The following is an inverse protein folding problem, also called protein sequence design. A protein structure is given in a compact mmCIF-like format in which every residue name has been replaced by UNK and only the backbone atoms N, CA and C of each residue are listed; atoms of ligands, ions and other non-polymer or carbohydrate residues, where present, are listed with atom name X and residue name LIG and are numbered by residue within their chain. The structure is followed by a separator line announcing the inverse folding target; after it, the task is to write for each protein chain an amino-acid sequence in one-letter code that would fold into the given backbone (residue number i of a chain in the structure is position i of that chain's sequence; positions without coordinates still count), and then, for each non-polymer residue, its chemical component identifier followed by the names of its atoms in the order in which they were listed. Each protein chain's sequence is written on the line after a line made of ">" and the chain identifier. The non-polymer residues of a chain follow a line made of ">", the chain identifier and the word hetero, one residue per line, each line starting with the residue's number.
data_IF_353244257754
#
_entry.id   IF_353244257754
#
_cell.length_a   1.000
_cell.length_b   1.000
_cell.length_c   1.000
_cell.angle_alpha   90.00
_cell.angle_beta   90.00
_cell.angle_gamma   90.00
#
_symmetry.space_group_name_H-M   'P 1'
#
loop_
_entity.id
_entity.type
_entity.pdbx_description
1 polymer ?
#
# COMPACT_ATOMS: atom_id res chain seq x y z
N UNK A 1 -11.11 -4.68 -10.05
CA UNK A 1 -9.85 -4.99 -10.27
C UNK A 1 -9.68 -5.47 -11.69
N UNK A 2 -10.61 -5.64 -12.64
CA UNK A 2 -10.01 -5.78 -13.76
C UNK A 2 -8.98 -4.92 -14.68
N UNK A 3 -9.64 -3.48 -14.48
CA UNK A 3 -8.27 -2.58 -14.91
C UNK A 3 -7.08 -2.31 -14.61
N UNK A 4 -7.15 -2.98 -13.04
CA UNK A 4 -5.55 -2.92 -12.69
C UNK A 4 -4.56 -3.52 -13.51
N UNK A 5 -5.10 -4.83 -14.16
CA UNK A 5 -4.68 -6.43 -14.90
C UNK A 5 -4.42 -6.24 -15.73
N UNK A 6 -5.36 -4.84 -16.81
CA UNK A 6 -4.99 -4.64 -17.69
C UNK A 6 -3.55 -3.69 -18.33
N UNK A 7 -3.78 -2.55 -16.99
CA UNK A 7 -2.73 -1.56 -16.75
C UNK A 7 -1.10 -2.47 -16.59
N UNK A 8 -1.07 -3.84 -15.57
CA UNK A 8 0.05 -3.96 -15.56
C UNK A 8 1.01 -5.02 -16.82
N UNK A 9 0.02 -5.76 -17.64
CA UNK A 9 -0.07 -6.61 -18.67
C UNK A 9 0.25 -5.60 -19.87
N UNK A 10 -0.16 -4.81 -20.24
CA UNK A 10 0.20 -3.50 -20.98
C UNK A 10 1.72 -3.38 -20.74
N UNK A 11 1.72 -2.76 -19.25
CA UNK A 11 3.41 -2.15 -19.25
C UNK A 11 4.20 -3.45 -18.99
N UNK A 12 3.92 -4.50 -18.90
CA UNK A 12 4.84 -5.50 -19.48
C UNK A 12 5.36 -5.78 -21.33
N UNK A 13 4.13 -5.59 -22.13
CA UNK A 13 4.42 -5.41 -23.05
C UNK A 13 5.61 -4.40 -23.79
N UNK A 14 4.92 -2.98 -23.30
CA UNK A 14 5.78 -1.27 -23.17
C UNK A 14 7.24 -2.16 -23.10
N UNK A 15 7.73 -2.72 -21.97
CA UNK A 15 8.29 -2.51 -20.95
C UNK A 15 9.79 -3.52 -22.18
N UNK A 16 9.14 -4.29 -22.81
CA UNK A 16 9.72 -5.72 -23.33
C UNK A 16 10.12 -4.93 -24.79
N UNK A 17 9.32 -3.83 -25.45
CA UNK A 17 9.26 -3.52 -26.30
C UNK A 17 10.08 -2.42 -26.71
N UNK A 18 10.76 -1.75 -25.12
CA UNK A 18 11.73 -0.81 -25.10
C UNK A 18 12.83 -1.22 -24.46
N UNK A 19 13.43 -2.50 -23.81
CA UNK A 19 14.11 -3.09 -23.52
C UNK A 19 15.26 -4.26 -24.36
N UNK A 20 13.87 -4.37 -25.02
CA UNK A 20 14.42 -5.61 -26.50
C UNK A 20 14.61 -6.69 -25.58
N UNK A 21 14.13 -7.39 -23.88
CA UNK A 21 14.47 -7.96 -23.12
C UNK A 21 13.22 -8.52 -22.29
N UNK A 22 12.94 -9.89 -21.83
CA UNK A 22 11.71 -10.53 -21.65
C UNK A 22 11.79 -10.14 -20.06
N UNK A 23 10.83 -9.19 -19.84
CA UNK A 23 9.77 -9.06 -18.67
C UNK A 23 8.64 -9.96 -18.30
N UNK A 24 9.31 -10.59 -16.60
CA UNK A 24 7.34 -11.34 -16.24
C UNK A 24 6.60 -10.34 -15.72
N UNK A 25 5.71 -10.98 -15.88
CA UNK A 25 4.39 -10.54 -15.39
C UNK A 25 4.40 -11.07 -13.55
N UNK A 26 4.44 -10.42 -12.72
CA UNK A 26 4.18 -10.84 -10.98
C UNK A 26 3.22 -10.90 -10.31
N UNK A 27 1.74 -11.09 -10.57
CA UNK A 27 0.43 -10.79 -9.80
C UNK A 27 0.14 -11.78 -8.69
N UNK A 28 -0.95 -11.63 -7.91
CA UNK A 28 -1.58 -12.88 -6.88
C UNK A 28 -1.40 -13.90 -7.63
N UNK A 29 -2.75 -14.01 -9.06
CA UNK A 29 -2.75 -14.89 -9.73
C UNK A 29 -1.60 -15.70 -10.84
N UNK A 30 -0.33 -15.09 -10.91
CA UNK A 30 0.27 -15.34 -11.39
C UNK A 30 0.89 -16.85 -10.68
N UNK A 31 1.48 -17.88 -12.14
CA UNK A 31 2.08 -19.36 -11.97
C UNK A 31 3.46 -19.19 -10.87
N UNK A 32 4.11 -20.09 -10.57
CA UNK A 32 5.47 -20.40 -10.03
C UNK A 32 6.04 -19.07 -11.07
N UNK A 33 7.12 -18.56 -10.33
CA UNK A 33 7.97 -17.49 -11.35
C UNK A 33 9.10 -18.36 -11.37
N UNK A 34 9.62 -18.39 -12.87
CA UNK A 34 10.57 -18.76 -13.27
C UNK A 34 11.82 -17.78 -13.51
N UNK A 35 12.74 -17.82 -12.12
CA UNK A 35 13.50 -16.78 -12.41
C UNK A 35 14.75 -16.92 -13.52
N UNK A 36 15.49 -17.92 -14.36
CA UNK A 36 15.87 -18.25 -15.07
C UNK A 36 15.39 -18.03 -16.03
N UNK A 37 13.73 -16.93 -16.46
CA UNK A 37 13.77 -16.79 -17.79
C UNK A 37 13.37 -15.34 -17.98
N UNK A 38 14.05 -14.78 -17.17
CA UNK A 38 14.06 -13.22 -16.67
C UNK A 38 14.83 -12.54 -15.80
N UNK A 39 15.39 -11.62 -15.93
CA UNK A 39 16.16 -10.62 -14.94
C UNK A 39 15.37 -9.71 -14.65
N UNK A 40 14.43 -9.38 -15.25
CA UNK A 40 12.85 -8.31 -15.48
C UNK A 40 11.83 -8.59 -14.65
N UNK A 41 11.19 -7.95 -13.69
CA UNK A 41 10.13 -8.29 -13.51
C UNK A 41 9.07 -7.32 -13.00
N UNK A 42 7.97 -7.40 -13.27
CA UNK A 42 6.80 -6.12 -13.02
C UNK A 42 5.71 -6.86 -12.39
N UNK A 43 5.27 -5.86 -11.38
CA UNK A 43 3.87 -6.18 -11.03
C UNK A 43 3.56 -5.59 -10.02
N UNK A 44 2.59 -6.10 -9.09
CA UNK A 44 2.09 -4.73 -8.28
C UNK A 44 2.57 -5.32 -6.77
N UNK A 45 1.87 -4.61 -5.86
CA UNK A 45 3.04 -5.28 -4.35
C UNK A 45 2.92 -6.92 -4.25
N UNK A 46 2.01 -7.85 -4.64
CA UNK A 46 2.33 -8.88 -4.65
C UNK A 46 3.76 -9.35 -5.40
N UNK A 47 4.67 -9.05 -6.08
CA UNK A 47 5.51 -9.51 -6.50
C UNK A 47 6.88 -8.86 -4.99
N UNK A 48 6.38 -8.21 -4.37
CA UNK A 48 7.45 -7.86 -2.98
C UNK A 48 7.28 -9.19 -2.43
N UNK A 49 6.52 -9.87 -2.24
CA UNK A 49 5.90 -10.96 -1.51
C UNK A 49 6.71 -12.42 -2.05
N UNK A 50 6.22 -12.18 -3.48
CA UNK A 50 7.02 -13.67 -3.72
C UNK A 50 8.14 -13.32 -4.98
N UNK A 51 9.16 -12.76 -4.89
CA UNK A 51 10.55 -12.17 -4.80
C UNK A 51 11.24 -12.55 -3.83
N UNK A 52 12.19 -13.66 -3.69
CA UNK A 52 13.20 -13.86 -2.58
C UNK A 52 14.33 -12.69 -3.03
N UNK A 53 14.90 -12.16 -3.98
CA UNK A 53 15.49 -10.84 -3.92
C UNK A 53 15.58 -10.39 -5.17
N UNK A 54 16.24 -9.26 -5.41
CA UNK A 54 16.60 -8.21 -6.02
C UNK A 54 18.00 -7.24 -6.22
N UNK A 55 18.50 -7.15 -7.02
CA UNK A 55 19.77 -5.97 -7.32
C UNK A 55 19.47 -4.53 -6.74
N UNK A 56 17.64 -4.47 -7.74
CA UNK A 56 16.69 -3.07 -7.85
C UNK A 56 15.83 -3.19 -7.69
N UNK A 57 14.69 -2.58 -6.76
CA UNK A 57 13.54 -2.74 -6.96
C UNK A 57 13.25 -1.01 -7.18
N UNK A 58 12.37 -0.96 -8.39
CA UNK A 58 11.79 0.30 -8.75
C UNK A 58 10.08 0.40 -8.14
N UNK A 59 9.52 1.84 -7.53
CA UNK A 59 8.26 1.85 -7.62
C UNK A 59 7.98 3.27 -8.21
N UNK A 60 7.43 2.96 -9.84
CA UNK A 60 6.91 3.39 -10.62
C UNK A 60 5.70 4.91 -10.69
N UNK A 61 5.20 4.83 -9.67
CA UNK A 61 3.88 5.55 -9.16
C UNK A 61 3.93 5.34 -7.54
N UNK A 62 4.53 5.90 -7.04
CA UNK A 62 4.50 5.16 -5.26
C UNK A 62 3.40 6.41 -4.61
N UNK A 63 2.50 7.60 -5.29
CA UNK A 63 1.80 8.35 -4.80
C UNK A 63 0.41 7.76 -4.91
N UNK A 64 0.18 6.47 -5.35
CA UNK A 64 -1.18 6.05 -5.35
C UNK A 64 -1.76 5.20 -4.13
N UNK A 65 -0.28 4.53 -3.35
CA UNK A 65 -0.04 3.93 -1.81
C UNK A 65 0.00 5.19 -1.11
N UNK A 66 0.43 6.32 -1.38
CA UNK A 66 0.92 7.29 -0.39
C UNK A 66 0.12 8.32 -0.40
N UNK A 67 -0.68 8.22 -0.99
CA UNK A 67 -2.12 9.38 -1.33
C UNK A 67 -2.89 8.86 -1.25
N UNK A 68 -3.25 6.84 -1.01
CA UNK A 68 -4.63 6.55 -1.05
C UNK A 68 -5.89 6.89 0.23
N UNK A 69 -7.00 6.64 -0.82
CA UNK A 69 -7.93 7.21 0.45
C UNK A 69 -8.09 6.01 1.25
N UNK A 70 -7.29 5.54 2.45
CA UNK A 70 -7.55 4.45 3.65
C UNK A 70 -6.71 5.33 4.70
N UNK A 71 -7.19 5.15 5.51
CA UNK A 71 -6.51 5.26 7.19
C UNK A 71 -4.87 5.07 7.23
N UNK A 72 -4.99 3.87 6.58
CA UNK A 72 -3.51 2.98 6.83
C UNK A 72 -2.36 3.20 5.87
N UNK A 73 -2.71 4.29 4.83
CA UNK A 73 -2.22 4.36 3.79
C UNK A 73 -0.65 4.97 3.77
N UNK A 74 -0.43 5.43 4.94
CA UNK A 74 1.35 5.36 5.03
C UNK A 74 1.71 4.44 5.49
N UNK A 75 0.95 3.26 6.36
CA UNK A 75 1.33 2.42 7.05
C UNK A 75 1.80 1.58 5.86
N UNK A 76 0.88 1.39 5.28
CA UNK A 76 0.94 0.46 3.73
C UNK A 76 2.08 0.69 2.84
N UNK A 77 2.49 1.96 2.49
CA UNK A 77 3.39 2.42 2.04
C UNK A 77 4.93 2.38 2.71
N UNK A 78 4.70 2.54 4.09
CA UNK A 78 6.14 2.54 4.79
C UNK A 78 6.26 0.37 4.96
N UNK A 79 5.06 -0.40 4.92
CA UNK A 79 5.59 -1.49 4.61
C UNK A 79 6.09 -1.97 3.69
N UNK A 80 5.84 -1.91 2.35
CA UNK A 80 6.31 -1.93 0.77
C UNK A 80 7.64 -1.70 1.04
N UNK A 81 8.04 -0.11 1.36
CA UNK A 81 9.77 0.14 1.59
C UNK A 81 10.08 -0.70 2.09
N UNK A 82 9.98 -1.28 3.35
CA UNK A 82 10.66 -2.27 4.78
C UNK A 82 10.86 -3.67 3.87
N UNK A 83 9.44 -3.97 2.78
CA UNK A 83 9.77 -5.16 1.86
C UNK A 83 10.46 -5.06 0.98
N UNK A 84 10.47 -3.98 -0.02
CA UNK A 84 11.44 -3.75 -0.97
C UNK A 84 13.51 -3.64 -0.57
N UNK A 85 13.31 -2.67 0.71
CA UNK A 85 14.53 -3.04 1.91
C UNK A 85 15.30 -4.50 1.61
N UNK A 86 14.37 -5.43 2.51
CA UNK A 86 14.56 -6.62 2.56
C UNK A 86 15.08 -7.03 0.94
N UNK A 87 14.35 -7.28 0.25
CA UNK A 87 15.02 -7.70 -0.76
C UNK A 87 15.86 -7.48 -1.47
N UNK A 88 16.60 -5.90 -1.69
CA UNK A 88 17.92 -5.31 -1.99
C UNK A 88 18.80 -6.28 -1.19
N UNK A 89 18.54 -6.06 0.41
CA UNK A 89 19.62 -6.27 1.13
C UNK A 89 19.64 -7.87 1.59
N UNK A 90 19.09 -9.15 0.63
CA UNK A 90 19.09 -10.04 0.96
C UNK A 90 20.35 -11.27 0.16
N UNK A 91 20.66 -10.40 -0.84
CA UNK A 91 22.04 -10.91 -1.36
C UNK A 91 23.29 -9.99 -0.76
N UNK A 92 24.44 -10.82 -0.83
CA UNK A 92 25.51 -10.73 0.12
C UNK A 92 26.21 -9.88 -1.11
N UNK A 93 26.24 -9.99 -2.34
CA UNK A 93 27.38 -9.37 -2.96
C UNK A 93 27.50 -8.13 -3.78
N UNK A 94 26.34 -7.29 -3.49
CA UNK A 94 26.48 -5.78 -4.40
C UNK A 94 25.26 -5.50 -3.21
N UNK A 95 25.35 -4.15 -2.65
CA UNK A 95 24.39 -3.22 -1.76
C UNK A 95 23.32 -3.11 -3.15
N UNK A 96 22.34 -3.50 -3.27
CA UNK A 96 20.79 -3.27 -3.81
C UNK A 96 20.43 -1.77 -3.58
N UNK A 97 19.52 -1.17 -4.36
CA UNK A 97 18.90 -0.12 -4.41
C UNK A 97 17.35 -0.30 -4.61
N UNK A 98 16.41 0.70 -3.97
CA UNK A 98 15.29 0.89 -3.95
C UNK A 98 15.57 2.35 -4.39
N UNK A 99 14.54 2.29 -5.64
CA UNK A 99 14.32 4.09 -6.10
C UNK A 99 12.95 3.83 -5.88
N UNK A 100 12.45 5.26 -5.76
CA UNK A 100 10.91 5.75 -5.35
C UNK A 100 10.64 6.67 -6.61
N UNK A 101 9.93 6.83 -7.35
CA UNK A 101 8.99 8.11 -8.32
C UNK A 101 7.95 8.35 -7.35
N UNK A 102 8.06 9.82 -7.65
CA UNK A 102 7.25 10.09 -6.48
C UNK A 102 7.15 11.78 -6.59
N UNK A 103 5.58 12.59 -6.93
CA UNK A 103 5.59 13.90 -7.09
C UNK A 103 6.09 14.63 -5.82
N UNK A 104 6.05 14.14 -4.63
CA UNK A 104 6.09 14.35 -3.04
C UNK A 104 7.70 13.49 -2.39
N UNK A 105 8.85 13.71 -3.22
CA UNK A 105 10.01 13.79 -2.81
C UNK A 105 10.74 14.04 -1.32
N UNK A 106 9.95 14.87 -1.08
CA UNK A 106 10.75 15.46 0.17
C UNK A 106 9.46 15.21 1.50
N UNK A 107 8.74 14.18 1.34
CA UNK A 107 7.59 13.53 1.99
C UNK A 107 8.19 12.96 3.00
N UNK A 108 8.41 13.15 4.27
CA UNK A 108 8.57 12.35 5.40
C UNK A 108 9.17 11.23 5.38
N UNK A 109 8.63 10.44 5.60
CA UNK A 109 8.68 8.88 5.25
C UNK A 109 9.62 8.63 4.67
N UNK A 110 10.06 9.14 2.99
CA UNK A 110 11.51 8.71 2.72
C UNK A 110 12.73 9.28 3.33
N UNK A 111 12.61 10.46 4.13
CA UNK A 111 13.91 10.36 5.19
C UNK A 111 14.33 9.40 6.02
N UNK A 112 12.34 9.33 6.82
CA UNK A 112 12.55 8.23 7.66
C UNK A 112 13.37 6.76 7.47
N UNK A 113 12.34 6.39 6.19
CA UNK A 113 13.05 5.36 5.62
C UNK A 113 14.54 5.18 4.85
N UNK A 114 14.94 6.05 4.61
CA UNK A 114 16.24 6.03 4.39
C UNK A 114 17.33 5.81 5.19
N UNK A 115 16.98 6.70 6.49
CA UNK A 115 17.76 6.80 7.89
C UNK A 115 17.24 5.15 8.67
N UNK A 116 16.66 4.52 8.47
CA UNK A 116 16.62 3.47 8.81
C UNK A 116 15.27 3.65 10.30
N UNK A 117 15.12 4.92 10.53
CA UNK A 117 14.29 5.74 11.56
C UNK A 117 12.73 4.97 11.71
N UNK A 118 12.77 3.76 11.77
CA UNK A 118 11.43 3.00 11.90
C UNK A 118 10.45 3.24 13.13
N UNK A 119 11.58 3.87 14.21
CA UNK A 119 10.93 3.68 15.49
C UNK A 119 10.11 5.44 15.56
N UNK A 120 10.74 6.13 14.76
CA UNK A 120 10.32 7.88 14.96
C UNK A 120 8.87 7.83 13.89
N UNK A 121 9.15 7.18 13.04
CA UNK A 121 7.69 7.15 12.02
C UNK A 121 6.90 6.26 12.82
N UNK A 122 7.00 5.14 13.59
CA UNK A 122 6.27 4.67 14.09
C UNK A 122 5.53 5.68 15.37
N UNK A 123 5.96 6.27 15.98
CA UNK A 123 5.68 7.22 17.34
C UNK A 123 5.45 8.37 16.29
N UNK A 124 5.71 9.13 15.21
CA UNK A 124 5.07 10.12 14.74
C UNK A 124 3.47 9.39 14.63
N UNK A 125 3.29 8.12 13.77
CA UNK A 125 2.05 7.58 13.27
C UNK A 125 0.81 7.58 14.70
N UNK A 126 1.68 6.66 15.49
CA UNK A 126 0.83 6.43 16.61
C UNK A 126 -0.25 7.84 17.07
N UNK A 127 0.66 8.90 17.18
CA UNK A 127 0.05 10.08 18.00
C UNK A 127 -0.67 11.29 17.05
N UNK A 128 -0.49 10.48 15.89
CA UNK A 128 -1.35 11.12 14.95
C UNK A 128 -2.79 10.42 14.53
N UNK A 129 -2.62 8.56 14.94
CA UNK A 129 -3.83 8.07 14.87
C UNK A 129 -4.78 8.39 16.33
N UNK A 130 -3.74 8.76 17.47
CA UNK A 130 -4.61 9.24 18.87
C UNK A 130 -5.25 10.46 18.66
N UNK A 131 -4.77 11.44 17.99
CA UNK A 131 -5.14 12.90 17.65
C UNK A 131 -6.58 12.59 16.85
N UNK A 132 -6.57 11.42 15.68
CA UNK A 132 -7.69 11.47 14.66
C UNK A 132 -8.39 10.62 15.52
N UNK A 133 -8.39 9.41 16.68
CA UNK A 133 -9.29 8.84 17.14
C UNK A 133 -9.37 7.57 16.30
N UNK A 134 -8.37 7.11 15.03
CA UNK A 134 -8.44 6.26 14.54
C UNK A 134 -7.96 4.85 15.41
N UNK A 135 -7.97 3.58 14.55
CA UNK A 135 -7.63 2.51 15.06
C UNK A 135 -5.82 2.44 15.56
N UNK A 136 -5.39 1.66 16.69
CA UNK A 136 -6.47 1.50 17.70
C UNK A 136 -6.67 1.91 18.97
N UNK A 137 -6.78 3.68 18.69
CA UNK A 137 -6.97 4.24 19.79
C UNK A 137 -8.83 4.76 19.55
N UNK A 138 -9.41 4.29 18.81
CA UNK A 138 -10.69 4.56 18.32
C UNK A 138 -11.20 3.20 17.07
N UNK A 139 -12.90 2.95 16.66
CA UNK A 139 -13.16 2.27 16.31
C UNK A 139 -13.80 3.00 15.02
N UNK A 140 -13.80 2.34 13.82
CA UNK A 140 -13.89 2.75 12.17
C UNK A 140 -14.47 1.81 11.48
N UNK A 141 -15.72 1.63 11.09
CA UNK A 141 -16.75 0.73 10.17
C UNK A 141 -17.00 1.39 8.98
N UNK A 142 -16.84 0.75 7.80
CA UNK A 142 -17.50 0.78 6.91
C UNK A 142 -18.62 0.18 6.58
N UNK A 143 -20.15 0.47 6.40
CA UNK A 143 -21.06 -0.20 5.76
C UNK A 143 -21.91 0.49 4.94
N UNK A 144 -21.67 -0.68 3.72
CA UNK A 144 -22.13 -0.60 2.55
C UNK A 144 -23.19 -1.84 1.66
N UNK A 145 -23.60 -2.08 0.86
CA UNK A 145 -24.09 -2.96 0.12
C UNK A 145 -25.94 -2.78 0.55
N UNK A 146 -26.40 -3.67 0.20
CA UNK A 146 -28.25 -4.23 0.92
C UNK A 146 -28.54 -3.89 1.69
N UNK A 147 -29.65 -3.23 2.30
CA UNK A 147 -29.53 -2.82 4.14
C UNK A 147 -28.66 -2.09 4.50
N UNK A 148 -27.95 -1.21 4.19
CA UNK A 148 -27.07 -0.46 4.93
C UNK A 148 -27.48 0.66 5.22
N UNK A 149 -28.39 1.24 4.43
CA UNK A 149 -29.40 2.54 4.65
C UNK A 149 -30.33 1.70 6.05
N UNK A 150 -30.86 0.80 6.38
CA UNK A 150 -31.50 0.61 7.34
C UNK A 150 -30.80 0.26 8.44
N UNK A 151 -29.79 -0.30 8.39
CA UNK A 151 -28.84 -0.65 9.48
C UNK A 151 -28.46 0.75 10.15
N UNK A 152 -28.24 1.62 9.57
CA UNK A 152 -27.23 3.41 9.44
C UNK A 152 -28.66 3.62 10.48
N UNK A 153 -29.69 3.69 10.23
CA UNK A 153 -31.18 4.60 10.86
C UNK A 153 -31.61 3.72 12.14
N UNK A 154 -31.32 2.22 12.04
CA UNK A 154 -31.37 1.97 13.70
C UNK A 154 -29.83 2.20 14.55
N UNK A 155 -29.16 2.48 14.35
CA UNK A 155 -28.36 3.32 14.93
C UNK A 155 -28.06 4.87 15.62
N UNK A 156 -29.54 5.22 14.76
CA UNK A 156 -29.54 6.76 15.49
C UNK A 156 -30.31 6.71 17.05
N UNK A 157 -29.31 7.64 17.86
CA UNK A 157 -29.72 7.86 19.21
C UNK A 157 -28.17 6.82 20.36
N UNK A 158 -27.58 5.99 19.38
CA UNK A 158 -26.40 5.72 20.06
C UNK A 158 -25.24 6.90 20.12
N UNK A 159 -24.99 7.49 21.62
CA UNK A 159 -24.04 8.59 21.90
C UNK A 159 -22.87 7.55 21.65
N UNK A 160 -21.54 8.94 21.34
CA UNK A 160 -20.27 8.32 21.17
C UNK A 160 -20.16 7.99 19.70
N UNK A 161 -21.16 7.77 18.86
CA UNK A 161 -21.18 6.94 17.19
C UNK A 161 -21.18 8.32 16.39
N UNK A 162 -20.21 8.67 15.41
CA UNK A 162 -20.29 9.53 14.73
C UNK A 162 -20.44 8.98 13.13
N UNK A 163 -21.72 9.17 12.54
CA UNK A 163 -22.10 8.57 11.68
C UNK A 163 -21.78 9.50 10.29
N UNK A 164 -20.94 9.17 9.25
CA UNK A 164 -20.77 10.31 7.80
C UNK A 164 -21.11 9.77 7.16
N UNK A 165 -21.56 9.88 5.58
CA UNK A 165 -21.99 9.26 4.34
C UNK A 165 -23.55 9.97 4.07
N UNK A 166 -24.37 9.53 3.22
CA UNK A 166 -23.35 8.24 2.47
C UNK A 166 -22.54 9.09 1.25
N UNK A 167 -21.65 8.24 1.37
CA UNK A 167 -20.90 8.66 -0.09
C UNK A 167 -20.31 7.64 -0.91
N UNK A 168 -20.62 7.20 -2.49
CA UNK A 168 -21.35 6.16 -3.36
C UNK A 168 -21.99 4.65 -2.84
N UNK A 169 -22.89 4.94 -1.61
CA UNK A 169 -23.88 4.11 -1.38
C UNK A 169 -22.85 3.80 -0.04
N UNK A 170 -22.46 3.95 0.45
CA UNK A 170 -21.13 3.78 1.77
C UNK A 170 -21.44 4.70 2.77
N UNK A 171 -21.60 4.29 4.44
CA UNK A 171 -21.33 4.70 5.38
C UNK A 171 -19.58 4.75 6.19
N UNK A 172 -19.69 5.55 6.68
CA UNK A 172 -17.90 5.23 7.66
C UNK A 172 -18.61 6.26 8.79
N UNK A 173 -18.96 4.71 10.01
CA UNK A 173 -19.21 4.91 11.18
C UNK A 173 -17.63 5.16 11.89
N UNK A 174 -17.46 5.88 13.06
CA UNK A 174 -16.43 6.09 13.79
C UNK A 174 -17.06 6.16 15.55
N UNK A 175 -16.39 5.08 16.17
CA UNK A 175 -16.86 5.43 17.94
C UNK A 175 -15.23 5.36 18.17
N UNK A 176 -15.73 6.72 19.20
CA UNK A 176 -14.27 6.49 20.22
C UNK A 176 -14.27 5.50 21.26
N UNK A 177 -12.78 5.39 21.88
CA UNK A 177 -12.88 4.33 22.66
C UNK A 177 -13.85 4.96 24.02
N UNK A 178 -14.64 4.26 24.83
CA UNK A 178 -15.09 4.10 26.15
C UNK A 178 -14.14 4.53 27.11
N UNK A 179 -13.97 5.26 28.18
CA UNK A 179 -12.95 5.63 28.94
C UNK A 179 -13.29 4.72 30.29
#
# INVERSE_FOLDING_TARGET
>A
MKNLRLGVTRAVEELQALLNEPVIEVTKESDVIDFHKSRIFLGTEAALHRIDWADLVLFADFDQELLARRYRCEEQAMAQLILAQRLVSSHKRVAGKVVVQSRQPNHPLFGLIAAGDIETWASVESKRRQLLEYPPYGHIALISGEGAEEFIKGLNGITNLQILGPNEGAWLIRASNPE
#
